data_IF_661349191943
#
_entry.id   IF_661349191943
#
_cell.length_a   1.000
_cell.length_b   1.000
_cell.length_c   1.000
_cell.angle_alpha   90.00
_cell.angle_beta   90.00
_cell.angle_gamma   90.00
#
_symmetry.space_group_name_H-M   'P 1'
#
loop_
_entity.id
_entity.type
_entity.pdbx_description
1 polymer ?
#
# COMPACT_ATOMS: atom_id res chain seq x y z
N UNK A 1 -7.64 20.51 6.61
CA UNK A 1 -6.65 19.14 5.83
C UNK A 1 -5.84 18.05 5.68
N UNK A 2 -4.75 18.29 6.62
CA UNK A 2 -3.98 17.26 7.00
C UNK A 2 -4.88 16.30 8.13
N UNK A 3 -5.64 15.93 8.74
CA UNK A 3 -6.38 15.27 9.08
C UNK A 3 -7.01 14.25 8.62
N UNK A 4 -8.29 15.39 7.70
CA UNK A 4 -9.16 14.50 6.67
C UNK A 4 -8.27 13.23 5.49
N UNK A 5 -6.56 14.46 5.18
CA UNK A 5 -5.86 13.08 4.86
C UNK A 5 -5.73 12.33 5.10
N UNK A 6 -5.04 11.94 6.09
CA UNK A 6 -4.61 11.04 6.97
C UNK A 6 -6.11 10.17 7.44
N UNK A 7 -7.40 10.82 7.69
CA UNK A 7 -8.32 9.95 7.75
C UNK A 7 -8.93 8.71 6.29
N UNK A 8 -8.98 9.79 4.60
CA UNK A 8 -8.56 8.31 4.01
C UNK A 8 -7.73 7.73 4.05
N UNK A 9 -6.31 7.75 4.64
CA UNK A 9 -5.30 6.97 4.73
C UNK A 9 -5.96 6.05 5.15
N UNK A 10 -5.96 6.05 6.57
CA UNK A 10 -6.54 5.14 7.66
C UNK A 10 -7.34 4.10 6.98
N UNK A 11 -8.58 4.55 6.05
CA UNK A 11 -9.66 4.42 5.67
C UNK A 11 -9.59 3.53 4.25
N UNK A 12 -8.70 3.81 3.53
CA UNK A 12 -8.33 3.39 2.29
C UNK A 12 -7.40 2.08 2.72
N UNK A 13 -6.25 2.10 3.86
CA UNK A 13 -5.26 0.91 3.99
C UNK A 13 -6.58 -0.28 4.72
N UNK A 14 -7.14 0.25 5.32
CA UNK A 14 -8.43 -0.73 6.08
C UNK A 14 -8.73 -1.31 5.23
N UNK A 15 -9.49 -0.77 4.42
CA UNK A 15 -10.38 -1.45 3.15
C UNK A 15 -9.05 -2.19 2.75
N UNK A 16 -8.74 -1.77 1.58
CA UNK A 16 -7.49 -2.64 0.89
C UNK A 16 -6.82 -3.30 1.91
N UNK A 17 -6.95 -3.67 2.95
CA UNK A 17 -5.81 -5.06 3.87
C UNK A 17 -7.09 -5.80 4.24
N UNK A 18 -8.41 -5.34 4.35
CA UNK A 18 -9.37 -6.24 4.40
C UNK A 18 -9.75 -7.19 3.01
N UNK A 19 -9.69 -6.59 1.89
CA UNK A 19 -9.90 -6.89 0.44
C UNK A 19 -9.84 -8.33 0.61
N UNK A 20 -8.33 -8.42 0.46
CA UNK A 20 -7.82 -10.29 -0.05
C UNK A 20 -8.77 -11.19 1.23
N UNK A 21 -8.73 -10.64 2.26
CA UNK A 21 -9.15 -12.18 3.18
C UNK A 21 -10.52 -12.11 2.83
N UNK A 22 -11.94 -11.20 2.20
CA UNK A 22 -12.71 -11.42 1.51
C UNK A 22 -12.56 -12.05 0.24
N UNK A 23 -11.98 -11.47 -0.47
CA UNK A 23 -11.54 -12.31 -1.50
C UNK A 23 -11.28 -13.86 -1.49
N UNK A 24 -9.92 -13.94 -0.44
CA UNK A 24 -9.57 -15.56 -0.40
C UNK A 24 -11.05 -16.25 0.75
N UNK A 25 -11.66 -15.95 1.51
CA UNK A 25 -12.42 -16.60 1.93
C UNK A 25 -13.88 -16.74 1.69
N UNK A 26 -14.24 -15.78 0.97
CA UNK A 26 -15.93 -15.49 0.59
C UNK A 26 -15.94 -15.94 -1.04
N UNK A 27 -15.09 -15.31 -1.70
CA UNK A 27 -15.06 -15.74 -3.00
C UNK A 27 -14.20 -16.49 -3.72
N UNK A 28 -13.13 -17.22 -3.21
CA UNK A 28 -12.12 -18.71 -3.41
C UNK A 28 -11.42 -17.69 -4.51
N UNK A 29 -11.18 -16.50 -4.78
CA UNK A 29 -10.11 -16.14 -5.84
C UNK A 29 -8.72 -16.52 -5.58
N UNK A 30 -8.36 -16.51 -6.60
CA UNK A 30 -6.69 -17.03 -6.94
C UNK A 30 -6.06 -15.12 -7.28
N UNK A 31 -5.13 -15.17 -6.77
CA UNK A 31 -4.34 -13.86 -6.72
C UNK A 31 -3.75 -13.49 -8.34
N UNK A 32 -4.01 -12.37 -8.50
CA UNK A 32 -3.32 -12.16 -9.96
C UNK A 32 -3.94 -13.04 -11.13
N UNK A 33 -4.98 -13.35 -10.91
CA UNK A 33 -6.33 -13.98 -12.02
C UNK A 33 -7.33 -12.66 -11.85
N UNK A 34 -7.45 -11.69 -13.25
CA UNK A 34 -8.99 -10.89 -13.15
C UNK A 34 -9.53 -12.06 -12.77
N UNK A 35 -10.60 -11.22 -11.81
CA UNK A 35 -12.31 -11.89 -11.70
C UNK A 35 -13.59 -11.26 -11.96
N UNK A 36 -14.76 -12.34 -12.19
CA UNK A 36 -16.08 -11.64 -12.16
C UNK A 36 -16.13 -10.64 -10.89
N UNK A 37 -16.53 -9.15 -11.08
CA UNK A 37 -17.11 -8.98 -10.00
C UNK A 37 -18.59 -9.11 -9.33
N UNK A 38 -18.33 -9.72 -7.94
CA UNK A 38 -19.32 -10.37 -7.15
C UNK A 38 -20.27 -9.19 -6.40
N UNK A 39 -19.44 -7.92 -6.25
CA UNK A 39 -20.62 -7.11 -5.53
C UNK A 39 -20.00 -5.30 -5.71
N UNK A 40 -20.62 -4.90 -4.88
CA UNK A 40 -20.31 -3.27 -4.95
C UNK A 40 -18.95 -3.16 -4.73
N UNK A 41 -18.16 -3.83 -3.65
CA UNK A 41 -17.12 -3.57 -3.15
C UNK A 41 -15.84 -3.98 -3.92
N UNK A 42 -16.04 -4.52 -5.13
CA UNK A 42 -15.09 -5.11 -6.08
C UNK A 42 -15.19 -3.86 -6.96
N UNK A 43 -16.04 -3.58 -7.25
CA UNK A 43 -16.16 -2.13 -8.12
C UNK A 43 -15.35 -1.01 -7.58
N UNK A 44 -15.35 -0.91 -6.61
CA UNK A 44 -14.53 0.09 -6.03
C UNK A 44 -13.10 0.06 -5.43
N UNK A 45 -13.04 -0.99 -5.47
CA UNK A 45 -12.00 -1.73 -4.58
C UNK A 45 -10.34 -1.21 -5.73
N UNK A 46 -10.24 -0.60 -6.53
CA UNK A 46 -9.16 -0.21 -7.22
C UNK A 46 -9.34 1.49 -6.24
N UNK A 47 -10.22 2.31 -5.64
CA UNK A 47 -9.67 3.23 -4.89
C UNK A 47 -8.87 3.48 -3.49
N UNK A 48 -9.11 2.09 -2.78
CA UNK A 48 -8.79 1.89 -1.79
C UNK A 48 -7.11 2.23 -1.63
N UNK A 49 -6.38 1.84 -2.96
CA UNK A 49 -4.48 2.13 -2.79
C UNK A 49 -4.27 3.87 -2.88
N UNK A 50 -5.73 4.36 -3.71
CA UNK A 50 -5.56 5.52 -3.87
C UNK A 50 -6.16 6.46 -2.65
N UNK A 51 -6.74 6.01 -1.69
CA UNK A 51 -7.48 6.70 -0.95
C UNK A 51 -5.73 6.90 -0.12
N UNK A 52 -5.32 6.27 0.20
CA UNK A 52 -3.63 6.04 0.70
C UNK A 52 -2.86 7.34 0.09
N UNK A 53 -2.74 7.95 -1.22
CA UNK A 53 -2.29 9.36 -1.35
C UNK A 53 -2.39 10.36 -0.47
N UNK A 54 -3.78 10.41 0.55
CA UNK A 54 -4.02 11.46 1.34
C UNK A 54 -2.74 11.39 2.54
N UNK A 55 -2.76 10.48 2.85
CA UNK A 55 -1.27 10.27 3.65
C UNK A 55 -0.23 11.01 3.39
N UNK A 56 0.59 10.58 2.47
CA UNK A 56 1.53 10.67 1.33
C UNK A 56 1.70 12.24 1.52
N UNK A 57 0.17 13.07 0.79
CA UNK A 57 0.85 14.35 0.65
C UNK A 57 0.73 15.32 2.50
N UNK A 58 -0.51 14.50 3.15
CA UNK A 58 -0.42 15.12 4.64
C UNK A 58 1.46 14.78 4.72
N UNK A 59 1.80 13.64 5.22
CA UNK A 59 3.14 13.61 5.23
C UNK A 59 4.06 14.51 4.52
N UNK A 60 3.94 14.86 3.33
CA UNK A 60 4.79 16.34 2.62
C UNK A 60 4.88 17.07 2.91
N UNK A 61 3.63 17.68 3.38
CA UNK A 61 3.22 18.88 3.91
C UNK A 61 3.78 19.36 5.22
N UNK A 62 4.22 17.80 6.17
CA UNK A 62 4.99 17.86 7.53
C UNK A 62 6.52 18.29 7.34
N UNK A 63 7.04 17.37 6.46
CA UNK A 63 8.13 17.72 5.93
C UNK A 63 8.66 17.68 4.92
N UNK A 64 7.81 18.43 4.04
CA UNK A 64 8.62 19.08 2.11
C UNK A 64 9.32 18.63 1.72
N UNK A 65 10.35 19.28 1.57
CA UNK A 65 11.26 18.89 0.81
C UNK A 65 12.26 17.54 1.06
N UNK A 66 12.18 17.53 2.31
CA UNK A 66 12.84 16.45 2.84
C UNK A 66 12.23 15.19 2.54
N UNK A 67 11.25 14.88 2.39
CA UNK A 67 10.64 13.45 1.62
C UNK A 67 10.01 13.83 0.66
N UNK A 68 10.43 14.51 -0.50
CA UNK A 68 10.03 14.46 -1.64
C UNK A 68 10.12 13.58 -2.50
N UNK A 69 11.17 12.53 -2.40
CA UNK A 69 11.63 12.20 -3.63
C UNK A 69 10.65 10.91 -3.29
N UNK A 70 10.96 10.39 -2.47
CA UNK A 70 10.33 9.10 -1.49
C UNK A 70 8.50 9.14 -1.77
N UNK A 71 8.36 10.46 -1.24
CA UNK A 71 6.97 10.77 -1.40
C UNK A 71 6.13 10.76 -3.28
N UNK A 72 7.09 10.90 -3.59
CA UNK A 72 6.62 11.21 -5.50
C UNK A 72 6.72 9.65 -5.88
N UNK A 73 7.66 8.84 -5.28
CA UNK A 73 7.93 7.17 -5.73
C UNK A 73 6.41 6.28 -5.02
N UNK A 74 6.56 6.70 -3.77
CA UNK A 74 5.25 6.07 -3.53
C UNK A 74 3.49 6.72 -4.19
N UNK A 75 3.37 7.50 -4.34
CA UNK A 75 2.27 7.94 -5.21
C UNK A 75 2.28 7.64 -6.03
N UNK A 76 3.51 7.62 -7.30
CA UNK A 76 3.20 6.43 -8.17
C UNK A 76 3.08 4.90 -8.13
N UNK A 77 3.45 4.74 -6.61
CA UNK A 77 3.35 2.85 -7.19
C UNK A 77 1.68 2.98 -6.09
N UNK A 78 1.26 4.19 -5.58
CA UNK A 78 -0.19 3.82 -4.99
C UNK A 78 -1.35 3.58 -6.13
N UNK A 79 -1.02 4.82 -7.71
CA UNK A 79 -1.35 4.82 -8.45
C UNK A 79 -1.44 3.63 -9.31
N UNK A 80 -0.72 2.72 -9.58
CA UNK A 80 0.24 1.56 -10.32
C UNK A 80 -0.90 0.68 -9.18
N UNK A 81 -0.85 0.69 -8.20
CA UNK A 81 -1.91 -0.73 -7.67
C UNK A 81 -3.15 -0.28 -7.81
N UNK A 82 -3.99 1.23 -8.01
CA UNK A 82 -4.74 0.90 -8.20
C UNK A 82 -5.88 1.13 -9.41
N UNK A 83 -4.36 1.32 -10.50
CA UNK A 83 -4.60 1.07 -11.85
C UNK A 83 -4.48 -0.59 -12.04
N UNK A 84 -4.01 -1.64 -11.51
CA UNK A 84 -3.99 -2.85 -11.17
C UNK A 84 -5.37 -3.70 -10.78
N UNK A 85 -5.70 -3.34 -9.79
CA UNK A 85 -7.06 -3.33 -9.11
C UNK A 85 -8.10 -3.19 -9.89
N UNK A 86 -8.21 -1.92 -10.74
CA UNK A 86 -9.41 -1.48 -11.42
C UNK A 86 -8.91 -2.49 -13.00
N UNK A 87 -7.86 -2.91 -13.31
CA UNK A 87 -7.59 -3.62 -14.80
C UNK A 87 -8.20 -4.77 -14.86
N UNK A 88 -7.83 -5.47 -13.04
CA UNK A 88 -8.60 -7.19 -12.74
C UNK A 88 -10.17 -7.15 -12.91
N UNK A 89 -10.43 -6.11 -12.49
CA UNK A 89 -12.00 -5.81 -11.98
C UNK A 89 -12.71 -5.61 -14.01
N UNK A 90 -12.25 -4.67 -14.40
CA UNK A 90 -12.68 -4.73 -15.95
C UNK A 90 -12.24 -4.63 -16.78
N UNK A 91 -11.35 -5.47 -16.77
CA UNK A 91 -10.59 -6.13 -17.82
C UNK A 91 -9.98 -7.55 -17.52
N UNK A 92 -11.06 -8.16 -16.93
CA UNK A 92 -10.75 -9.66 -16.57
C UNK A 92 -11.61 -10.20 -18.06
N UNK A 93 -10.49 -11.23 -18.27
CA UNK A 93 -10.84 -12.00 -19.77
C UNK A 93 -9.78 -11.51 -20.52
N UNK A 94 -8.89 -10.56 -20.41
CA UNK A 94 -8.06 -10.02 -21.01
C UNK A 94 -6.50 -10.77 -21.39
N UNK A 95 -6.26 -10.91 -22.03
CA UNK A 95 -4.68 -11.85 -22.04
C UNK A 95 -3.24 -11.04 -21.73
N UNK A 96 -3.85 -9.88 -21.46
CA UNK A 96 -2.82 -9.15 -21.14
C UNK A 96 -2.29 -9.45 -19.43
N UNK A 97 -1.22 -9.19 -18.70
CA UNK A 97 -0.22 -9.47 -17.75
C UNK A 97 -0.28 -8.72 -17.19
N UNK A 98 -1.33 -7.55 -16.68
CA UNK A 98 -1.48 -6.86 -15.76
C UNK A 98 -0.98 -7.03 -14.36
N UNK A 99 -1.07 -8.01 -14.23
CA UNK A 99 0.31 -8.67 -12.46
C UNK A 99 1.57 -8.02 -12.82
N UNK A 100 2.09 -8.36 -13.98
CA UNK A 100 3.55 -8.49 -14.09
C UNK A 100 3.94 -6.69 -14.38
N UNK A 101 2.55 -6.17 -15.28
CA UNK A 101 3.03 -4.88 -15.57
C UNK A 101 2.90 -3.93 -14.65
N UNK A 102 1.36 -3.98 -13.87
CA UNK A 102 1.51 -2.67 -12.60
C UNK A 102 0.88 -3.57 -11.56
N UNK A 103 1.43 -4.50 -10.71
CA UNK A 103 1.53 -4.69 -9.78
C UNK A 103 2.98 -5.31 -9.52
N UNK A 104 4.05 -6.13 -9.98
CA UNK A 104 5.11 -6.39 -10.17
C UNK A 104 5.88 -4.78 -10.15
N UNK A 105 5.58 -3.49 -10.96
CA UNK A 105 6.32 -2.16 -11.04
C UNK A 105 5.62 -1.07 -10.04
N UNK A 106 4.32 -1.78 -9.75
CA UNK A 106 3.99 -1.31 -8.25
C UNK A 106 4.54 -1.36 -7.25
N UNK A 107 4.90 -2.27 -7.01
CA UNK A 107 5.39 -3.08 -5.55
C UNK A 107 7.34 -3.02 -5.42
N UNK A 108 7.40 -2.77 -7.11
CA UNK A 108 9.24 -2.38 -7.01
C UNK A 108 9.43 -1.07 -6.08
N UNK A 109 8.14 0.16 -6.79
CA UNK A 109 8.07 1.34 -6.61
C UNK A 109 7.97 1.30 -5.31
N UNK A 110 7.01 0.74 -4.54
CA UNK A 110 6.59 0.75 -3.21
C UNK A 110 7.62 0.66 -2.54
N UNK A 111 8.37 -0.13 -2.61
CA UNK A 111 10.08 -0.80 -1.84
C UNK A 111 10.65 -0.06 -2.03
N UNK A 112 11.24 0.86 -3.36
CA UNK A 112 11.84 1.82 -3.47
C UNK A 112 11.67 2.96 -2.63
N UNK A 113 10.24 3.53 -3.11
CA UNK A 113 9.86 4.60 -2.22
C UNK A 113 9.69 4.41 -0.70
N UNK A 114 9.44 3.23 -0.23
CA UNK A 114 9.48 3.16 1.51
C UNK A 114 10.85 2.82 1.95
N UNK A 115 11.79 2.62 1.76
CA UNK A 115 12.97 2.87 1.79
C UNK A 115 13.71 3.93 1.95
N UNK A 116 13.33 4.70 0.74
CA UNK A 116 13.94 6.49 0.66
C UNK A 116 13.33 7.01 1.85
N UNK A 117 11.63 6.77 1.98
CA UNK A 117 11.42 7.70 3.11
C UNK A 117 12.00 7.31 4.06
N UNK A 118 12.27 5.90 4.62
CA UNK A 118 12.65 5.71 6.14
C UNK A 118 13.77 6.30 6.50
N UNK A 119 15.19 6.36 5.30
CA UNK A 119 16.29 6.94 5.39
C UNK A 119 16.04 8.70 5.56
N UNK A 120 15.46 9.47 4.94
CA UNK A 120 14.80 10.81 4.89
C UNK A 120 14.22 10.96 6.26
N UNK A 121 13.03 10.00 6.57
CA UNK A 121 12.75 10.40 8.16
C UNK A 121 13.59 10.01 9.67
N UNK A 122 14.82 9.29 9.16
CA UNK A 122 15.74 9.21 10.24
C UNK A 122 16.31 10.27 10.45
N UNK A 123 16.87 10.82 9.40
CA UNK A 123 17.58 12.36 9.38
C UNK A 123 16.95 13.82 9.81
N UNK A 124 16.03 13.86 9.74
CA UNK A 124 15.18 14.93 10.30
C UNK A 124 14.41 15.09 11.49
N UNK A 125 13.77 14.15 12.35
CA UNK A 125 13.64 14.25 13.67
C UNK A 125 13.29 13.00 14.85
N UNK A 126 13.29 12.85 15.96
CA UNK A 126 13.50 11.70 17.07
C UNK A 126 11.79 11.45 17.05
N UNK A 127 11.04 12.24 16.99
CA UNK A 127 9.43 12.34 16.55
C UNK A 127 9.34 11.63 15.40
N UNK A 128 9.94 11.14 14.22
CA UNK A 128 9.46 10.23 13.76
C UNK A 128 9.26 9.11 13.15
N UNK A 129 10.09 8.51 14.59
CA UNK A 129 10.12 6.86 14.79
C UNK A 129 9.17 6.20 14.51
N UNK A 130 8.01 6.25 14.39
CA UNK A 130 6.66 5.27 14.20
C UNK A 130 6.62 5.63 12.95
N UNK A 131 6.18 6.77 12.35
CA UNK A 131 6.69 6.78 10.56
C UNK A 131 8.01 6.17 9.92
N UNK A 132 8.50 5.99 10.84
CA UNK A 132 9.73 5.34 10.17
C UNK A 132 9.52 3.78 10.12
N UNK A 133 9.29 3.56 10.99
CA UNK A 133 8.63 1.96 11.33
C UNK A 133 8.33 1.58 10.55
N UNK A 134 6.48 2.27 10.24
CA UNK A 134 5.56 2.23 9.08
C UNK A 134 6.57 1.91 7.34
N UNK A 135 7.55 2.77 7.24
CA UNK A 135 7.85 2.87 6.23
C UNK A 135 9.36 1.63 5.72
N UNK A 136 9.85 1.15 6.99
CA UNK A 136 10.50 0.12 6.94
C UNK A 136 9.89 -1.00 7.01
N UNK A 137 8.19 -1.50 7.48
CA UNK A 137 7.55 -2.23 7.36
C UNK A 137 7.19 -2.69 5.71
N UNK A 138 6.41 -1.93 5.20
CA UNK A 138 6.03 -1.37 3.87
C UNK A 138 6.98 -1.95 3.25
N UNK A 139 8.99 -1.45 3.36
CA UNK A 139 9.87 -2.23 2.09
C UNK A 139 9.50 -3.85 2.47
N UNK A 140 10.09 -4.24 3.94
CA UNK A 140 9.75 -5.32 4.15
C UNK A 140 8.67 -6.38 3.30
N UNK A 141 7.39 -5.89 3.36
CA UNK A 141 6.57 -6.66 2.92
C UNK A 141 6.74 -6.70 1.71
N UNK A 142 7.02 -5.56 0.64
CA UNK A 142 6.85 -5.71 -0.20
C UNK A 142 8.26 -5.96 -1.34
N UNK A 143 8.96 -6.31 -0.24
CA UNK A 143 10.77 -7.02 -0.46
C UNK A 143 9.89 -9.03 -0.73
N UNK A 144 9.06 -9.01 0.72
CA UNK A 144 8.63 -10.32 0.74
C UNK A 144 8.00 -10.79 -0.69
N UNK A 145 7.04 -10.16 -0.78
CA UNK A 145 6.13 -10.23 -1.93
C UNK A 145 6.88 -10.61 -3.27
N UNK A 146 8.16 -9.67 -3.11
CA UNK A 146 9.09 -9.47 -4.78
C UNK A 146 9.47 -11.34 -4.80
N UNK A 147 9.85 -11.58 -3.45
CA UNK A 147 11.02 -12.98 -3.39
C UNK A 147 10.11 -14.06 -3.78
N UNK A 148 8.28 -13.80 -2.82
CA UNK A 148 7.58 -15.07 -2.79
C UNK A 148 7.40 -15.01 -4.48
N UNK A 149 7.01 -14.01 -4.96
CA UNK A 149 6.42 -13.67 -6.50
C UNK A 149 7.63 -14.70 -7.83
N UNK A 150 9.09 -14.76 -6.95
CA UNK A 150 10.10 -14.96 -7.92
C UNK A 150 10.13 -16.34 -7.63
N UNK A 151 10.22 -16.66 -6.51
CA UNK A 151 9.96 -18.18 -6.17
C UNK A 151 9.17 -19.22 -6.13
N UNK A 152 7.63 -18.41 -5.93
CA UNK A 152 6.78 -19.08 -6.66
C UNK A 152 6.87 -19.64 -7.76
N UNK A 153 7.61 -18.85 -9.30
CA UNK A 153 7.84 -19.38 -10.17
C UNK A 153 8.96 -20.17 -10.62
N UNK A 154 10.54 -20.35 -10.01
CA UNK A 154 11.11 -20.86 -9.87
C UNK A 154 11.35 -22.12 -9.06
N UNK A 155 10.47 -22.19 -7.57
CA UNK A 155 10.58 -23.32 -6.98
C UNK A 155 9.21 -24.18 -7.12
N UNK A 156 8.36 -23.94 -7.82
CA UNK A 156 7.13 -24.25 -8.48
C UNK A 156 6.52 -24.91 -6.65
N UNK A 157 6.51 -23.64 -5.94
CA UNK A 157 5.76 -23.79 -4.33
C UNK A 157 4.23 -24.08 -4.81
N UNK A 158 3.55 -25.47 -4.42
CA UNK A 158 2.34 -25.61 -4.25
C UNK A 158 1.10 -24.12 -4.12
N UNK A 159 0.37 -24.05 -4.56
CA UNK A 159 -0.60 -22.68 -4.69
C UNK A 159 -1.17 -22.87 -3.41
N UNK A 160 -1.18 -23.88 -2.92
CA UNK A 160 -1.84 -24.37 -1.56
C UNK A 160 -1.29 -23.43 -0.47
N UNK A 161 0.33 -23.17 -0.82
CA UNK A 161 0.98 -22.45 0.55
C UNK A 161 1.26 -21.14 -0.11
N UNK A 162 1.45 -21.07 -1.37
CA UNK A 162 2.10 -19.48 -1.75
C UNK A 162 0.47 -18.63 -1.47
N UNK A 163 -0.78 -19.18 -1.74
CA UNK A 163 -1.72 -18.48 -2.46
C UNK A 163 -2.18 -17.90 -0.23
N UNK A 164 -1.92 -18.52 0.30
CA UNK A 164 -2.01 -17.80 1.92
C UNK A 164 -0.99 -16.70 2.51
N UNK A 165 -0.13 -16.84 2.18
CA UNK A 165 1.07 -16.44 2.48
C UNK A 165 1.02 -14.80 1.71
N UNK A 166 0.68 -14.70 0.45
CA UNK A 166 0.53 -13.60 -0.44
C UNK A 166 -0.94 -12.59 0.12
N UNK A 167 -1.87 -13.62 0.54
CA UNK A 167 -2.81 -13.03 0.91
C UNK A 167 -2.66 -12.14 2.62
N UNK A 168 -1.97 -12.92 3.64
CA UNK A 168 -1.26 -12.44 4.37
C UNK A 168 -0.78 -10.81 4.31
N UNK A 169 0.39 -11.12 3.09
CA UNK A 169 1.24 -9.93 2.94
C UNK A 169 0.55 -8.99 2.19
N UNK A 170 -0.55 -9.21 1.33
CA UNK A 170 -1.30 -7.96 1.09
C UNK A 170 -2.34 -7.11 2.04
N UNK A 171 -2.89 -8.00 2.91
CA UNK A 171 -3.50 -7.55 4.06
C UNK A 171 -2.53 -7.02 4.84
N UNK A 172 -1.73 -7.26 5.07
CA UNK A 172 -0.17 -6.64 5.97
C UNK A 172 -0.28 -5.24 5.69
N UNK A 173 0.20 -4.95 4.13
CA UNK A 173 0.60 -3.85 3.44
C UNK A 173 -0.35 -3.02 3.60
N UNK A 174 -2.29 -3.14 3.30
CA UNK A 174 -2.74 -2.44 4.04
C UNK A 174 -3.11 -1.76 5.65
N UNK A 175 -3.20 -2.52 5.85
CA UNK A 175 -2.76 -2.37 7.68
C UNK A 175 -1.88 -1.50 7.67
N UNK A 176 -0.45 -1.60 6.92
CA UNK A 176 0.78 -0.66 7.18
C UNK A 176 0.17 0.51 6.88
N UNK A 177 -0.62 0.70 6.11
CA UNK A 177 -0.77 2.17 5.16
C UNK A 177 -2.01 2.97 6.19
N UNK A 178 -3.12 1.94 6.83
CA UNK A 178 -3.51 2.29 8.17
C UNK A 178 -2.94 3.22 8.95
N UNK A 179 -1.89 2.44 9.67
CA UNK A 179 -0.94 2.75 10.50
C UNK A 179 -0.41 3.87 10.27
N UNK A 180 0.27 3.79 9.17
CA UNK A 180 1.02 5.62 8.01
C UNK A 180 0.06 5.94 8.45
N UNK A 181 -1.23 6.07 8.25
CA UNK A 181 -2.06 7.11 8.36
C UNK A 181 -2.36 7.79 9.67
N UNK A 182 -2.87 7.13 10.65
CA UNK A 182 -2.88 6.75 12.47
C UNK A 182 -1.54 7.58 12.49
N UNK A 183 -0.47 7.21 12.06
CA UNK A 183 1.15 7.72 12.48
C UNK A 183 1.13 9.59 12.09
N UNK A 184 0.73 9.82 11.06
CA UNK A 184 0.83 11.44 10.54
C UNK A 184 -0.64 11.87 11.03
N UNK A 185 -1.83 11.80 12.04
CA UNK A 185 -2.56 11.82 12.59
C UNK A 185 -2.49 12.74 13.78
N UNK A 186 -1.80 11.74 14.49
CA UNK A 186 -0.73 11.70 16.05
C UNK A 186 0.26 13.01 15.56
N UNK A 187 0.82 12.69 14.59
CA UNK A 187 2.43 14.23 14.41
C UNK A 187 1.54 15.32 14.27
N UNK A 188 0.43 15.54 13.11
CA UNK A 188 -0.58 16.62 12.88
C UNK A 188 -0.82 17.56 13.95
N UNK A 189 -1.67 16.09 15.19
CA UNK A 189 -1.91 16.82 16.46
C UNK A 189 -0.96 17.58 17.19
N UNK A 190 0.43 17.09 17.28
CA UNK A 190 1.37 17.13 17.76
C UNK A 190 1.83 18.70 17.56
N UNK A 191 2.30 18.91 16.12
CA UNK A 191 2.13 20.03 15.37
C UNK A 191 1.40 21.55 15.30
N UNK A 192 0.11 20.64 15.83
CA UNK A 192 -0.71 22.06 15.97
C UNK A 192 -0.45 23.04 17.56
N UNK A 193 -0.26 21.58 18.47
CA UNK A 193 -0.28 22.17 19.95
C UNK A 193 1.03 22.87 19.65
N UNK A 194 2.22 22.59 19.22
CA UNK A 194 3.56 23.95 19.01
C UNK A 194 3.23 24.63 18.92
N UNK A 195 2.65 25.12 17.83
CA UNK A 195 2.39 26.29 17.28
C UNK A 195 1.58 27.57 17.77
N UNK A 196 0.73 26.69 19.34
CA UNK A 196 0.12 27.95 20.14
C UNK A 196 0.90 27.71 21.35
N UNK A 197 2.13 27.53 21.58
CA UNK A 197 2.51 27.37 22.67
C UNK A 197 3.70 28.81 22.30
#
# INVERSE_FOLDING_TARGET
MKKLLSWLCIIGGFFWGVKPIYDALFNGKRWGQGYEPQDLTDYISFIFPLLCIGGLIASYSLYKKEVRNSIMILILSAVLSGLFSFSEIYLYGSDLPFGLIFMLTGTMCMMIGSIYLFIQLKKVRSSTLFLSSTAIALFLDNFLLIALSILSDVLVLPEEISTPILVILFVSIGFIWSVFGFAILRLAKLDTINIQK
#
